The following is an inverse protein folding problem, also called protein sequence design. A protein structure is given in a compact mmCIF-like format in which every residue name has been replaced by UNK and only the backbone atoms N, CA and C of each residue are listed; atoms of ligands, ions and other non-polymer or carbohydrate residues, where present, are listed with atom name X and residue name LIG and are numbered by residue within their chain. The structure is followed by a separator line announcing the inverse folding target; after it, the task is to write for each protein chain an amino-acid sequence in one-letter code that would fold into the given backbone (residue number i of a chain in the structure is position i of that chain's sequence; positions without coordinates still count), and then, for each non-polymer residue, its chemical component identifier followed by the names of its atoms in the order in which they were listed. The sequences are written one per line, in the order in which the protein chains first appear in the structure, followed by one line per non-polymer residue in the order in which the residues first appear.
data_IF_452941631305
#
_entry.id   IF_452941631305
#
_cell.length_a   1.000
_cell.length_b   1.000
_cell.length_c   1.000
_cell.angle_alpha   90.00
_cell.angle_beta   90.00
_cell.angle_gamma   90.00
#
_symmetry.space_group_name_H-M   'P 1'
#
loop_
_entity.id
_entity.type
_entity.pdbx_description
1 polymer ?
#
# COMPACT_ATOMS: atom_id res chain seq x y z
N UNK A 1 -29.48 15.11 17.61
CA UNK A 1 -28.76 14.31 17.92
C UNK A 1 -27.64 14.36 16.83
N UNK A 2 -26.58 15.25 17.87
CA UNK A 2 -25.11 15.30 17.31
C UNK A 2 -24.68 13.88 16.89
N UNK A 3 -24.36 13.36 15.34
CA UNK A 3 -23.72 12.37 15.21
C UNK A 3 -22.63 12.34 15.86
N UNK A 4 -21.75 11.71 16.59
CA UNK A 4 -20.49 11.73 16.61
C UNK A 4 -19.36 12.17 15.48
N UNK A 5 -19.04 13.00 15.67
CA UNK A 5 -17.50 13.27 15.04
C UNK A 5 -16.87 12.43 14.55
N UNK A 6 -16.87 12.13 13.08
CA UNK A 6 -15.85 10.57 12.75
C UNK A 6 -14.25 11.34 13.40
N UNK A 7 -13.44 10.34 13.77
CA UNK A 7 -12.51 10.29 14.20
C UNK A 7 -11.62 10.77 12.81
N UNK A 8 -10.59 11.48 13.13
CA UNK A 8 -9.60 12.25 11.80
C UNK A 8 -9.15 11.04 11.43
N UNK A 9 -9.41 10.36 10.29
CA UNK A 9 -8.76 9.59 9.74
C UNK A 9 -6.80 9.46 9.00
N UNK A 10 -6.13 9.01 9.65
CA UNK A 10 -5.13 9.06 9.41
C UNK A 10 -3.82 7.99 8.49
N UNK A 11 -3.67 8.77 7.04
CA UNK A 11 -3.18 7.97 5.53
C UNK A 11 -1.69 7.62 5.61
N UNK A 12 -0.83 6.79 5.71
CA UNK A 12 0.20 6.94 5.78
C UNK A 12 1.34 6.40 4.19
N UNK A 13 1.97 7.35 4.08
CA UNK A 13 2.52 6.68 3.04
C UNK A 13 4.42 6.56 3.44
N UNK A 14 5.30 5.65 2.55
CA UNK A 14 6.78 5.73 3.07
C UNK A 14 7.42 6.14 1.63
N UNK A 15 8.40 6.79 1.69
CA UNK A 15 9.12 6.99 0.82
C UNK A 15 10.58 6.79 1.02
N UNK A 16 11.45 6.04 0.17
CA UNK A 16 12.35 5.65 0.39
C UNK A 16 13.77 5.68 -0.39
N UNK A 17 14.75 6.05 -0.45
CA UNK A 17 15.88 5.96 -1.88
C UNK A 17 14.88 7.09 -2.88
N UNK A 18 15.59 6.68 -4.23
CA UNK A 18 15.28 7.39 -5.35
C UNK A 18 14.48 6.71 -6.51
N UNK A 19 13.72 5.38 -6.12
CA UNK A 19 12.52 4.69 -6.85
C UNK A 19 12.35 5.79 -7.34
N UNK A 20 11.21 6.38 -6.27
CA UNK A 20 10.05 7.11 -6.47
C UNK A 20 10.21 8.63 -6.40
N UNK A 21 9.68 9.22 -7.19
CA UNK A 21 10.14 10.89 -7.21
C UNK A 21 9.11 11.57 -6.23
N UNK A 22 9.08 12.62 -5.75
CA UNK A 22 7.76 13.04 -5.30
C UNK A 22 6.51 13.36 -5.74
N UNK A 23 6.90 13.54 -6.93
CA UNK A 23 5.07 13.61 -7.50
C UNK A 23 4.67 12.77 -7.34
N UNK A 24 5.01 11.47 -7.14
CA UNK A 24 4.40 10.01 -6.66
C UNK A 24 3.79 10.22 -5.23
N UNK A 25 4.27 10.79 -4.33
CA UNK A 25 3.86 11.30 -3.39
C UNK A 25 2.66 12.04 -3.39
N UNK A 26 2.63 13.26 -3.92
CA UNK A 26 1.92 14.16 -4.49
C UNK A 26 0.64 13.71 -4.94
N UNK A 27 0.84 13.08 -6.39
CA UNK A 27 -0.39 12.55 -6.57
C UNK A 27 -0.99 11.45 -5.44
N UNK A 28 -0.30 10.71 -4.95
CA UNK A 28 -0.92 10.02 -3.85
C UNK A 28 -1.72 10.52 -2.87
N UNK A 29 -1.21 12.11 -2.56
CA UNK A 29 -1.79 12.70 -1.56
C UNK A 29 -3.26 13.37 -1.90
N UNK A 30 -3.03 13.44 -3.75
CA UNK A 30 -4.27 14.15 -4.26
C UNK A 30 -5.40 13.38 -4.51
N UNK A 31 -5.16 12.02 -4.38
CA UNK A 31 -6.12 10.94 -4.22
C UNK A 31 -6.45 10.67 -3.57
N UNK A 32 -5.85 10.21 -2.30
CA UNK A 32 -6.37 10.48 -1.54
C UNK A 32 -8.04 11.40 -0.85
N UNK A 33 -7.12 12.99 -0.98
CA UNK A 33 -7.86 13.70 -0.86
C UNK A 33 -9.25 13.83 -1.64
N UNK A 34 -9.28 13.70 -3.11
CA UNK A 34 -10.48 13.48 -3.75
C UNK A 34 -11.47 12.04 -3.28
N UNK A 35 -10.57 10.98 -2.52
CA UNK A 35 -11.39 9.75 -2.41
C UNK A 35 -11.58 9.57 -1.14
N UNK A 36 -11.65 10.39 -0.18
CA UNK A 36 -12.03 10.38 1.15
C UNK A 36 -12.19 11.52 1.58
N UNK A 37 -14.02 11.32 2.02
CA UNK A 37 -14.61 12.12 2.10
C UNK A 37 -14.80 12.99 3.92
N UNK A 38 -13.37 12.24 5.06
CA UNK A 38 -13.55 12.56 6.21
C UNK A 38 -12.74 13.28 6.42
N UNK A 39 -12.62 14.20 7.51
CA UNK A 39 -11.23 15.03 8.04
C UNK A 39 -9.94 14.36 8.01
N UNK A 40 -8.99 14.11 7.31
CA UNK A 40 -7.83 13.16 7.33
C UNK A 40 -6.40 14.22 7.84
N UNK A 41 -5.25 13.19 7.93
CA UNK A 41 -4.00 13.81 8.12
C UNK A 41 -3.26 12.96 7.04
N UNK A 42 -2.25 12.89 5.90
CA UNK A 42 -1.58 12.40 5.13
C UNK A 42 -0.10 12.92 5.63
N UNK A 43 0.22 11.29 5.95
CA UNK A 43 1.91 11.39 6.44
C UNK A 43 2.76 10.27 5.70
N UNK A 44 4.00 11.02 5.31
CA UNK A 44 4.71 10.80 4.70
C UNK A 44 6.01 10.43 5.39
N UNK A 45 6.33 9.10 5.41
CA UNK A 45 7.64 8.89 6.15
C UNK A 45 8.73 8.82 4.83
N UNK A 46 9.86 9.99 5.39
CA UNK A 46 10.87 9.25 4.48
C UNK A 46 11.96 10.11 4.63
N UNK A 47 13.17 10.00 4.37
CA UNK A 47 14.53 10.68 4.32
C UNK A 47 14.33 11.95 3.48
N UNK A 48 13.95 12.04 2.35
CA UNK A 48 14.10 13.03 1.88
C UNK A 48 12.76 13.88 1.41
N UNK A 49 12.22 15.11 2.15
CA UNK A 49 11.17 15.85 2.03
C UNK A 49 10.88 16.44 0.73
N UNK A 50 12.54 16.54 -0.35
CA UNK A 50 12.32 18.08 -0.91
C UNK A 50 11.17 17.72 -2.41
N UNK A 51 10.21 18.53 -2.91
CA UNK A 51 9.56 18.59 -3.86
C UNK A 51 8.37 18.01 -3.13
N UNK A 52 7.68 17.37 -2.00
CA UNK A 52 6.41 17.38 -1.40
C UNK A 52 5.72 18.29 -1.03
N UNK A 53 4.14 18.36 -1.30
CA UNK A 53 3.20 18.92 -0.99
C UNK A 53 3.44 19.95 0.54
N UNK A 54 3.43 21.11 0.19
CA UNK A 54 2.98 21.45 2.00
C UNK A 54 1.66 20.62 2.80
N UNK A 55 1.11 20.55 2.41
CA UNK A 55 -0.33 19.69 2.98
C UNK A 55 0.17 18.06 3.64
N UNK A 56 1.28 18.01 3.13
CA UNK A 56 1.39 16.65 3.73
C UNK A 56 2.32 16.75 4.79
N UNK A 57 1.92 15.89 5.81
CA UNK A 57 3.22 16.15 6.84
C UNK A 57 4.20 15.11 7.01
N UNK A 58 5.21 15.51 7.21
CA UNK A 58 6.54 14.66 7.02
C UNK A 58 7.84 14.32 8.24
N UNK A 59 7.47 13.08 8.62
CA UNK A 59 8.32 12.56 9.33
C UNK A 59 10.04 12.04 8.82
N UNK A 60 10.43 11.51 9.44
CA UNK A 60 11.67 10.72 9.27
C UNK A 60 11.21 9.35 8.80
N UNK A 61 12.01 8.46 8.45
CA UNK A 61 11.52 7.04 8.38
C UNK A 61 12.14 6.35 10.03
N UNK A 62 11.20 6.11 10.68
CA UNK A 62 11.92 5.39 12.44
C UNK A 62 12.67 4.72 12.05
N UNK A 63 14.03 4.54 12.92
CA UNK A 63 15.04 4.03 12.93
C UNK A 63 14.66 2.38 13.31
N UNK A 64 15.67 1.34 12.67
CA UNK A 64 15.36 0.44 12.30
C UNK A 64 16.40 -0.57 13.92
N UNK A 65 15.89 -1.56 14.15
CA UNK A 65 16.85 -2.45 15.38
C UNK A 65 18.67 -3.01 14.23
N UNK A 66 17.84 -2.80 13.06
CA UNK A 66 18.88 -3.56 12.07
C UNK A 66 19.12 -2.70 10.70
N UNK A 67 20.55 -2.91 10.47
CA UNK A 67 20.77 -2.04 9.25
C UNK A 67 20.25 -2.55 7.73
N UNK A 68 18.94 -2.25 6.97
CA UNK A 68 18.31 -2.67 6.13
C UNK A 68 18.91 -1.96 4.65
N UNK A 69 19.81 -2.26 4.08
CA UNK A 69 20.65 -1.64 2.68
C UNK A 69 19.80 -2.27 1.44
N UNK A 70 19.67 -2.23 0.58
CA UNK A 70 19.67 -2.68 -1.09
C UNK A 70 18.15 -3.11 -1.19
N UNK A 71 17.72 -4.36 -1.44
CA UNK A 71 16.59 -5.26 -1.46
C UNK A 71 15.84 -5.17 -0.19
N UNK A 72 16.86 -5.31 0.89
CA UNK A 72 16.05 -5.59 2.10
C UNK A 72 15.58 -4.66 2.37
N UNK A 73 15.77 -2.98 2.38
CA UNK A 73 14.63 -1.74 2.48
C UNK A 73 13.13 -1.78 2.22
N UNK A 74 12.54 -2.94 1.53
CA UNK A 74 11.15 -3.43 1.59
C UNK A 74 10.98 -3.59 3.55
N UNK A 75 11.72 -3.90 4.28
CA UNK A 75 11.65 -4.26 5.63
C UNK A 75 11.30 -3.73 6.60
N UNK A 76 11.60 -2.21 5.74
CA UNK A 76 10.96 -1.27 6.82
C UNK A 76 10.07 -0.86 6.75
N UNK A 77 8.82 -1.04 6.08
CA UNK A 77 7.27 -1.18 6.21
C UNK A 77 7.04 -1.59 7.49
N UNK A 78 7.84 -2.55 8.45
CA UNK A 78 7.70 -2.94 9.64
C UNK A 78 7.69 -1.85 10.72
N UNK A 79 8.51 -0.80 10.77
CA UNK A 79 8.51 0.36 11.67
C UNK A 79 7.45 0.86 11.94
N UNK A 80 6.23 0.67 11.04
CA UNK A 80 4.97 1.64 11.14
C UNK A 80 4.05 0.81 12.71
N UNK A 81 4.70 -0.35 12.99
CA UNK A 81 4.42 -1.14 14.17
C UNK A 81 4.87 -1.22 15.73
N UNK A 82 5.64 -0.35 15.56
CA UNK A 82 6.21 0.59 16.70
C UNK A 82 5.03 0.70 17.81
N UNK A 83 5.79 0.64 19.37
CA UNK A 83 4.51 0.62 19.99
C UNK A 83 3.51 2.57 19.91
N UNK A 84 4.83 3.32 19.68
CA UNK A 84 4.44 4.76 19.28
C UNK A 84 4.79 4.97 18.08
N UNK A 85 4.18 6.10 17.33
CA UNK A 85 4.66 6.32 15.94
C UNK A 85 4.02 7.65 15.47
N UNK A 86 5.27 8.09 16.20
CA UNK A 86 5.30 9.52 15.85
C UNK A 86 4.34 10.48 17.11
N UNK A 87 3.12 11.28 16.76
CA UNK A 87 1.76 11.76 17.16
C UNK A 87 0.80 10.67 16.87
N UNK A 88 0.70 9.92 15.95
CA UNK A 88 -0.19 9.20 15.23
C UNK A 88 -0.93 8.64 16.69
N UNK A 89 -2.20 8.02 16.62
CA UNK A 89 -3.26 7.73 17.42
C UNK A 89 -4.04 7.04 16.44
N UNK A 90 -4.68 5.70 17.13
CA UNK A 90 -6.14 5.33 16.61
C UNK A 90 -5.54 4.12 15.32
N UNK A 91 -6.50 4.26 14.31
CA UNK A 91 -6.36 3.46 12.92
C UNK A 91 -5.71 4.73 11.74
N UNK A 92 -4.52 3.72 11.02
CA UNK A 92 -3.77 4.27 9.84
C UNK A 92 -3.67 3.53 8.95
N UNK A 93 -4.78 3.78 8.14
CA UNK A 93 -4.78 3.45 6.37
C UNK A 93 -3.27 3.15 5.87
N UNK A 94 -2.20 2.41 5.58
CA UNK A 94 -0.57 2.40 4.42
C UNK A 94 -1.10 2.28 3.30
N UNK A 95 -0.57 3.41 2.30
CA UNK A 95 -0.97 3.01 0.51
C UNK A 95 0.82 3.02 0.36
N UNK A 96 0.90 1.74 -0.84
CA UNK A 96 2.47 2.16 -1.72
C UNK A 96 1.82 3.39 -2.29
N UNK A 97 3.22 3.54 -2.68
CA UNK A 97 3.01 4.68 -3.85
C UNK A 97 2.95 4.45 -5.27
N UNK A 98 2.93 3.07 -5.25
CA UNK A 98 2.60 2.52 -7.34
C UNK A 98 1.28 2.22 -7.10
N UNK A 99 0.40 3.06 -6.54
CA UNK A 99 -1.45 2.43 -6.77
C UNK A 99 -2.27 3.96 -7.48
N UNK A 100 -3.26 3.65 -7.61
CA UNK A 100 -4.29 4.57 -8.21
C UNK A 100 -5.45 4.01 -7.16
N UNK A 101 -6.13 5.09 -6.63
CA UNK A 101 -7.51 5.30 -6.14
C UNK A 101 -8.81 5.37 -6.86
N UNK A 102 -9.18 4.54 -7.15
CA UNK A 102 -10.63 4.43 -8.10
C UNK A 102 -12.13 4.69 -7.29
N UNK A 103 -11.74 4.66 -6.17
CA UNK A 103 -13.00 4.90 -5.59
C UNK A 103 -13.25 5.36 -4.13
N UNK A 104 -14.07 5.57 -3.39
CA UNK A 104 -14.03 5.71 -1.92
C UNK A 104 -13.00 5.01 -0.69
N UNK A 105 -12.29 5.42 -0.01
CA UNK A 105 -11.65 5.34 0.95
C UNK A 105 -12.07 5.20 2.51
N UNK A 106 -13.51 5.83 2.60
CA UNK A 106 -14.25 6.06 3.75
C UNK A 106 -14.43 4.19 4.35
N UNK A 107 -15.04 3.77 3.36
CA UNK A 107 -15.47 1.99 3.95
C UNK A 107 -14.00 1.04 4.39
N UNK A 108 -12.70 1.47 3.88
CA UNK A 108 -11.75 1.28 4.07
C UNK A 108 -10.95 1.63 6.18
N UNK A 109 -11.68 2.74 6.93
CA UNK A 109 -11.99 2.99 7.81
C UNK A 109 -12.90 2.05 8.74
N UNK A 110 -13.82 2.41 7.89
CA UNK A 110 -15.10 1.85 8.61
C UNK A 110 -15.50 0.19 8.57
N UNK A 111 -14.94 -0.80 7.89
CA UNK A 111 -14.59 -2.35 7.62
C UNK A 111 -14.08 -2.38 8.98
N UNK A 112 -14.57 -3.89 9.48
CA UNK A 112 -14.13 -3.93 10.61
C UNK A 112 -13.26 -5.14 10.80
N UNK A 113 -11.84 -5.23 11.39
CA UNK A 113 -11.17 -5.94 11.69
C UNK A 113 -9.86 -5.49 12.25
N UNK A 114 -9.01 -6.01 12.96
CA UNK A 114 -7.72 -5.72 13.51
C UNK A 114 -6.37 -4.71 13.01
N UNK A 115 -6.37 -6.01 12.18
CA UNK A 115 -5.31 -5.16 11.12
C UNK A 115 -5.83 -6.00 9.41
N UNK A 116 -6.69 -4.99 8.50
CA UNK A 116 -6.95 -5.33 7.24
C UNK A 116 -6.27 -5.18 6.17
N UNK A 117 -5.45 -6.50 5.43
CA UNK A 117 -4.51 -5.85 4.58
C UNK A 117 -5.03 -7.10 2.94
N UNK A 118 -4.43 -6.52 2.12
CA UNK A 118 -4.87 -7.23 0.69
C UNK A 118 -4.61 -9.03 1.05
N UNK A 119 -5.79 -9.51 0.35
CA UNK A 119 -5.73 -11.25 0.01
C UNK A 119 -4.41 -11.04 -0.78
N UNK A 120 -3.55 -11.71 -0.71
CA UNK A 120 -2.24 -11.73 -2.12
C UNK A 120 -2.84 -12.87 -3.12
N UNK A 121 -2.97 -12.25 -4.11
CA UNK A 121 -3.51 -12.84 -5.57
C UNK A 121 -2.86 -14.16 -6.27
N UNK A 122 -1.76 -14.33 -5.54
CA UNK A 122 -1.50 -15.75 -6.29
C UNK A 122 -0.52 -16.47 -5.34
N UNK A 123 -0.37 -16.14 -4.06
CA UNK A 123 -0.42 -17.05 -3.32
C UNK A 123 -1.58 -17.36 -2.05
N UNK A 124 -1.81 -19.45 -1.86
CA UNK A 124 -2.58 -19.80 -1.33
C UNK A 124 -2.52 -19.88 0.09
N UNK A 125 -1.34 -19.68 0.84
CA UNK A 125 -1.20 -19.67 2.35
C UNK A 125 -1.47 -18.80 2.94
N UNK A 126 -2.21 -17.56 2.61
CA UNK A 126 -2.65 -16.77 3.40
C UNK A 126 -2.23 -15.93 3.33
N UNK A 127 -0.98 -15.66 2.84
CA UNK A 127 0.12 -14.38 2.78
C UNK A 127 -1.02 -13.41 2.35
N UNK A 128 -0.58 -12.17 2.45
CA UNK A 128 -1.09 -10.95 2.76
C UNK A 128 -0.24 -9.89 1.56
N UNK A 129 -1.17 -8.80 0.71
CA UNK A 129 -0.19 -8.18 0.23
C UNK A 129 0.19 -6.98 0.86
N UNK A 130 1.11 -6.25 1.17
CA UNK A 130 1.28 -4.84 1.97
C UNK A 130 1.05 -3.76 1.23
N UNK A 131 0.39 -3.42 0.05
CA UNK A 131 0.63 -2.57 -0.48
C UNK A 131 -1.07 -1.83 -0.12
N UNK A 132 -1.65 -2.34 0.57
CA UNK A 132 -2.93 -1.63 1.17
C UNK A 132 -3.25 -2.26 2.41
N UNK A 133 -2.76 -1.83 3.52
CA UNK A 133 -3.28 -2.07 5.12
C UNK A 133 -3.77 -0.85 6.16
N UNK A 134 -4.72 -1.90 6.82
CA UNK A 134 -4.79 -0.68 8.15
C UNK A 134 -4.29 -1.34 9.05
N UNK A 135 -3.69 -0.65 9.90
CA UNK A 135 -3.88 -1.43 11.06
C UNK A 135 -3.77 -0.20 12.83
N UNK A 136 -4.33 -0.28 14.04
CA UNK A 136 -4.36 0.49 14.93
C UNK A 136 -2.56 0.50 15.46
N UNK A 137 -2.18 2.02 15.43
CA UNK A 137 -1.29 2.55 16.24
C UNK A 137 -0.56 1.49 17.43
N UNK A 138 0.59 0.87 17.82
CA UNK A 138 0.76 0.41 19.15
C UNK A 138 -0.11 -0.75 19.05
N UNK A 139 -1.04 -1.79 18.64
CA UNK A 139 -1.68 -2.83 18.78
C UNK A 139 -1.00 -4.12 18.64
N UNK A 140 0.27 -3.81 17.99
CA UNK A 140 0.88 -5.05 17.95
C UNK A 140 2.61 -4.84 17.67
N UNK A 141 3.63 -4.07 18.80
CA UNK A 141 4.76 -4.05 18.49
C UNK A 141 5.51 -5.07 18.53
N UNK A 142 4.77 -6.14 19.08
CA UNK A 142 6.24 -7.29 18.94
C UNK A 142 6.30 -7.84 18.15
N UNK A 143 5.90 -7.45 16.73
CA UNK A 143 5.72 -7.60 15.21
C UNK A 143 7.03 -6.72 14.99
N UNK A 144 7.69 -5.86 15.72
CA UNK A 144 8.81 -5.21 15.26
C UNK A 144 9.93 -5.54 16.16
N UNK A 145 9.13 -5.59 16.99
CA UNK A 145 10.63 -6.26 18.64
C UNK A 145 10.78 -7.48 17.94
N UNK A 146 10.56 -8.69 17.70
CA UNK A 146 10.83 -9.82 16.84
C UNK A 146 11.56 -9.95 15.86
N UNK A 147 11.45 -9.12 15.38
CA UNK A 147 12.24 -8.34 13.83
C UNK A 147 13.66 -8.18 14.47
N UNK A 148 13.31 -7.11 15.40
CA UNK A 148 14.79 -6.87 15.82
C UNK A 148 15.63 -7.82 16.28
N UNK A 149 15.04 -8.33 16.72
CA UNK A 149 15.90 -9.87 17.84
C UNK A 149 16.15 -10.65 16.80
N UNK A 150 15.39 -11.37 15.88
CA UNK A 150 15.57 -12.40 14.88
C UNK A 150 15.70 -12.85 13.51
N UNK A 151 16.38 -11.05 12.74
CA UNK A 151 16.42 -10.85 11.39
C UNK A 151 16.86 -11.50 10.65
N UNK A 152 18.16 -12.40 11.40
CA UNK A 152 18.59 -13.12 10.42
C UNK A 152 17.92 -14.75 9.94
N UNK A 153 16.95 -15.15 11.33
CA UNK A 153 16.24 -16.42 11.13
C UNK A 153 14.95 -15.74 10.38
N UNK A 154 14.71 -15.05 10.19
CA UNK A 154 13.27 -14.35 9.96
C UNK A 154 13.76 -14.34 8.21
N UNK A 155 14.74 -13.71 7.63
CA UNK A 155 15.40 -13.83 6.19
C UNK A 155 15.19 -15.30 5.60
N UNK A 156 15.64 -15.95 6.22
CA UNK A 156 16.09 -17.62 5.97
C UNK A 156 14.46 -18.19 5.90
N UNK A 157 13.30 -17.60 6.42
CA UNK A 157 11.87 -18.17 6.43
C UNK A 157 11.03 -17.59 5.96
N UNK A 158 11.09 -16.18 5.63
CA UNK A 158 10.37 -15.18 4.69
C UNK A 158 10.92 -14.56 3.60
N UNK A 159 10.54 -14.90 2.85
CA UNK A 159 11.34 -13.82 1.73
C UNK A 159 11.08 -12.42 1.54
N UNK A 160 10.00 -11.61 2.66
CA UNK A 160 9.74 -10.22 2.37
C UNK A 160 9.02 -9.78 3.61
N UNK A 161 8.75 -8.93 3.88
CA UNK A 161 8.06 -8.03 4.78
C UNK A 161 6.31 -8.89 5.04
N UNK A 162 6.02 -8.71 4.20
CA UNK A 162 4.64 -9.12 3.67
C UNK A 162 4.18 -10.84 4.48
N UNK A 163 5.23 -11.39 4.13
CA UNK A 163 4.96 -12.92 4.38
C UNK A 163 5.52 -12.82 5.86
N UNK A 164 6.24 -12.34 6.75
CA UNK A 164 6.51 -12.43 7.70
C UNK A 164 5.58 -11.81 8.75
N UNK A 165 5.03 -10.72 8.35
CA UNK A 165 3.65 -9.94 8.77
C UNK A 165 2.54 -10.76 9.22
N UNK A 166 2.38 -11.32 7.54
CA UNK A 166 1.19 -12.05 7.81
C UNK A 166 1.36 -13.43 8.33
N UNK A 167 2.50 -13.95 8.56
CA UNK A 167 2.92 -15.14 9.54
C UNK A 167 2.41 -14.82 11.30
N UNK A 168 2.91 -13.45 11.32
CA UNK A 168 2.98 -13.04 12.75
C UNK A 168 1.23 -12.80 13.19
N UNK A 169 0.67 -12.21 12.10
CA UNK A 169 -0.46 -11.62 12.56
C UNK A 169 -1.78 -12.80 12.31
N UNK A 170 -1.36 -14.14 11.85
CA UNK A 170 -1.99 -15.24 11.47
C UNK A 170 -2.23 -15.61 12.33
N UNK A 171 -0.97 -16.16 13.64
CA UNK A 171 -0.78 -16.46 14.71
C UNK A 171 -1.65 -16.11 15.46
N UNK A 172 -1.45 -14.81 15.69
CA UNK A 172 -2.95 -14.03 16.84
C UNK A 172 -4.42 -14.01 16.10
N UNK A 173 -4.64 -13.96 15.27
CA UNK A 173 -5.69 -14.01 14.39
C UNK A 173 -6.64 -12.63 14.22
N UNK A 174 -5.38 -12.06 14.24
CA UNK A 174 -5.53 -10.46 13.89
C UNK A 174 -5.77 -10.38 12.51
N UNK A 175 -5.46 -11.18 11.60
CA UNK A 175 -5.31 -10.73 10.02
C UNK A 175 -6.49 -10.74 9.91
N UNK A 176 -7.46 -9.68 8.80
CA UNK A 176 -8.24 -9.69 8.31
C UNK A 176 -8.51 -9.15 7.05
N UNK A 177 -8.47 -9.86 5.66
CA UNK A 177 -8.62 -9.56 4.70
C UNK A 177 -9.65 -8.21 3.91
N UNK A 178 -9.55 -7.47 3.44
CA UNK A 178 -10.47 -6.67 2.49
C UNK A 178 -10.97 -7.34 1.72
N UNK A 179 -12.35 -6.77 1.57
CA UNK A 179 -13.59 -7.30 0.50
C UNK A 179 -13.02 -7.41 -1.05
N UNK A 180 -12.71 -8.76 -1.45
CA UNK A 180 -11.54 -9.04 -3.09
C UNK A 180 -12.11 -7.63 -4.06
N UNK A 181 -13.15 -7.53 -3.92
CA UNK A 181 -13.60 -6.63 -5.29
C UNK A 181 -13.04 -5.10 -5.09
N UNK A 182 -12.74 -5.09 -3.40
CA UNK A 182 -12.11 -3.11 -3.82
C UNK A 182 -10.85 -3.14 -3.88
N UNK A 183 -10.26 -4.48 -3.72
CA UNK A 183 -8.32 -4.19 -3.69
C UNK A 183 -7.96 -4.91 -4.99
N UNK A 184 -7.44 -4.37 -5.97
CA UNK A 184 -7.47 -5.24 -7.31
C UNK A 184 -5.72 -5.09 -7.80
N UNK A 185 -5.28 -6.06 -8.65
CA UNK A 185 -4.00 -6.03 -9.35
C UNK A 185 -4.32 -5.43 -10.42
N UNK A 186 -3.53 -4.49 -11.21
CA UNK A 186 -3.62 -4.16 -12.64
C UNK A 186 -3.41 -5.14 -13.50
N UNK A 187 -2.08 -5.52 -12.95
CA UNK A 187 -1.49 -6.86 -14.27
C UNK A 187 -2.81 -8.34 -13.59
N UNK A 188 -3.30 -8.62 -12.90
CA UNK A 188 -4.16 -9.77 -12.60
C UNK A 188 -5.75 -9.87 -12.92
N UNK A 189 -6.25 -8.59 -12.67
CA UNK A 189 -7.72 -8.21 -13.07
C UNK A 189 -7.77 -7.26 -13.94
N UNK A 190 -7.23 -6.48 -14.09
CA UNK A 190 -7.27 -5.04 -15.45
C UNK A 190 -6.88 -5.65 -16.88
N UNK A 191 -5.86 -6.63 -16.71
CA UNK A 191 -5.53 -6.75 -18.70
C UNK A 191 -6.46 -8.25 -18.89
N UNK A 192 -7.13 -7.98 -19.71
CA UNK A 192 -7.98 -9.20 -20.32
C UNK A 192 -6.96 -10.68 -20.96
N UNK A 193 -7.31 -11.44 -20.78
CA UNK A 193 -6.71 -13.03 -21.53
C UNK A 193 -5.88 -12.74 -22.34
N UNK A 194 -5.16 -13.63 -23.13
CA UNK A 194 -4.40 -13.40 -24.18
C UNK A 194 -5.17 -13.65 -24.80
N UNK A 195 -4.62 -12.84 -26.08
CA UNK A 195 -4.99 -12.67 -27.42
C UNK A 195 -4.02 -13.06 -28.08
N UNK A 196 -3.86 -14.22 -29.01
CA UNK A 196 -2.66 -14.58 -29.72
C UNK A 196 -2.15 -13.84 -31.09
N UNK A 197 -3.02 -12.67 -31.28
CA UNK A 197 -2.72 -11.56 -32.33
C UNK A 197 -2.19 -10.18 -31.92
N UNK A 198 -3.08 -9.91 -31.14
CA UNK A 198 -3.19 -8.10 -30.91
C UNK A 198 -2.86 -8.07 -29.52
N UNK A 199 -2.40 -7.01 -28.85
CA UNK A 199 -2.33 -6.20 -27.76
C UNK A 199 -3.54 -6.38 -27.08
N UNK A 200 -3.55 -7.07 -25.77
CA UNK A 200 -4.93 -7.02 -24.81
C UNK A 200 -5.32 -6.02 -24.49
N UNK A 201 -6.59 -6.08 -24.46
CA UNK A 201 -7.58 -4.99 -23.74
C UNK A 201 -7.48 -4.36 -22.28
N UNK A 202 -7.17 -3.76 -21.81
CA UNK A 202 -7.47 -3.23 -19.97
C UNK A 202 -8.89 -2.26 -19.97
N UNK A 203 -9.37 -2.76 -18.85
CA UNK A 203 -10.97 -2.76 -18.18
C UNK A 203 -10.71 -2.52 -16.70
N UNK A 204 -10.93 -1.47 -16.61
CA UNK A 204 -11.08 -1.27 -15.16
C UNK A 204 -12.72 -1.76 -14.29
N UNK A 205 -12.16 -2.90 -13.57
CA UNK A 205 -13.83 -3.34 -12.88
C UNK A 205 -14.34 -2.36 -11.97
N UNK A 206 -15.66 -2.58 -11.94
CA UNK A 206 -16.88 -1.81 -11.21
C UNK A 206 -16.41 -2.27 -9.37
N UNK A 207 -16.63 -1.04 -8.71
CA UNK A 207 -16.66 -1.45 -7.38
C UNK A 207 -14.97 -1.70 -6.75
N UNK A 208 -13.97 -1.49 -7.78
CA UNK A 208 -12.55 -1.06 -7.32
C UNK A 208 -12.21 0.15 -6.06
N UNK A 209 -11.75 0.02 -5.31
CA UNK A 209 -11.51 1.26 -5.03
C UNK A 209 -9.89 1.79 -5.13
N UNK A 210 -9.20 0.77 -4.98
CA UNK A 210 -7.72 0.79 -4.70
C UNK A 210 -7.59 -0.26 -6.07
N UNK A 211 -6.18 -0.16 -6.98
CA UNK A 211 -5.43 -0.24 -7.80
C UNK A 211 -4.15 -0.09 -7.88
N UNK A 212 -3.56 -1.49 -7.32
CA UNK A 212 -2.09 -1.76 -7.18
C UNK A 212 -1.22 -2.17 -8.24
N UNK A 213 -0.12 -1.79 -8.64
CA UNK A 213 0.50 -2.06 -9.82
C UNK A 213 2.21 -2.56 -9.25
N UNK A 214 1.70 -3.50 -8.59
CA UNK A 214 3.57 -4.34 -7.76
C UNK A 214 4.19 -4.76 -9.64
N UNK A 215 5.22 -4.34 -8.92
CA UNK A 215 5.75 -4.21 -10.53
C UNK A 215 6.13 -3.76 -11.70
N UNK A 216 6.30 -3.84 -12.73
CA UNK A 216 6.41 -3.10 -13.89
C UNK A 216 4.46 -4.11 -14.55
N UNK A 217 3.95 -3.13 -14.87
CA UNK A 217 3.54 -1.10 -15.59
C UNK A 217 3.76 -0.61 -13.94
N UNK A 218 4.25 0.13 -13.73
CA UNK A 218 3.96 1.44 -13.01
C UNK A 218 2.72 2.10 -13.71
N UNK A 219 1.89 2.99 -13.04
CA UNK A 219 0.95 3.78 -13.22
C UNK A 219 0.78 4.60 -14.79
N UNK A 220 1.79 5.32 -14.82
CA UNK A 220 2.18 6.26 -16.24
C UNK A 220 2.38 5.43 -17.57
N UNK A 221 3.52 4.00 -17.09
CA UNK A 221 3.86 3.17 -18.09
C UNK A 221 2.42 2.42 -18.53
N UNK A 222 1.81 2.21 -17.89
CA UNK A 222 0.13 1.58 -18.29
C UNK A 222 -0.62 2.72 -19.17
N UNK A 223 -0.79 3.75 -18.62
CA UNK A 223 -0.83 4.92 -19.47
C UNK A 223 -0.96 4.74 -20.91
N UNK A 224 0.75 4.43 -20.90
CA UNK A 224 1.67 4.72 -22.20
C UNK A 224 1.39 3.24 -23.04
N UNK A 225 0.83 2.42 -22.50
CA UNK A 225 0.92 0.40 -22.89
C UNK A 225 2.24 0.47 -22.80
N UNK A 226 2.91 0.61 -22.03
CA UNK A 226 4.73 0.02 -21.97
C UNK A 226 4.74 -0.79 -20.74
N UNK A 227 4.75 -2.32 -20.62
CA UNK A 227 4.67 -3.41 -20.19
C UNK A 227 6.37 -4.05 -19.17
N UNK A 228 7.04 -3.36 -19.70
CA UNK A 228 8.55 -3.65 -19.64
C UNK A 228 8.83 -5.10 -20.17
N UNK A 229 7.92 -5.53 -21.05
CA UNK A 229 8.31 -7.45 -21.21
C UNK A 229 7.63 -7.35 -22.75
N UNK A 230 8.25 -7.40 -23.65
CA UNK A 230 7.46 -7.41 -25.39
C UNK A 230 6.72 -8.53 -25.31
N UNK A 231 6.87 -9.53 -24.17
CA UNK A 231 5.18 -10.95 -24.53
C UNK A 231 4.33 -10.15 -24.08
N UNK A 232 4.83 -9.26 -22.96
CA UNK A 232 3.28 -8.78 -22.09
C UNK A 232 3.07 -7.73 -22.27
N UNK A 233 2.12 -7.43 -24.16
CA UNK A 233 2.05 -6.29 -24.63
C UNK A 233 0.26 -6.19 -23.92
N UNK A 234 -0.06 -5.00 -23.97
CA UNK A 234 -1.73 -4.60 -23.62
C UNK A 234 -1.49 -3.20 -24.65
N UNK A 235 -3.22 -2.73 -24.52
CA UNK A 235 -2.98 -1.38 -24.79
C UNK A 235 -3.15 -0.26 -23.67
N UNK A 236 -2.66 0.53 -24.44
CA UNK A 236 -2.49 1.81 -23.44
C UNK A 236 -4.03 1.82 -22.73
N UNK A 237 -3.45 1.76 -21.29
CA UNK A 237 -4.74 2.00 -20.45
C UNK A 237 -5.38 3.82 -19.49
N UNK A 238 -5.81 4.25 -21.24
CA UNK A 238 -5.85 5.68 -20.86
C UNK A 238 -6.47 5.74 -19.17
N UNK A 239 -7.50 5.50 -19.25
CA UNK A 239 -8.28 5.51 -17.79
C UNK A 239 -7.48 5.75 -16.88
N UNK A 240 -6.18 5.03 -16.69
CA UNK A 240 -5.44 5.32 -15.59
C UNK A 240 -5.11 6.76 -15.06
N UNK A 241 -5.00 7.15 -15.89
CA UNK A 241 -4.91 8.79 -15.84
C UNK A 241 -5.69 9.56 -15.47
N UNK A 242 -7.28 9.15 -15.66
CA UNK A 242 -7.99 9.98 -15.40
C UNK A 242 -8.39 9.82 -13.61
N UNK A 243 -7.37 8.79 -12.85
CA UNK A 243 -7.86 8.45 -12.02
C UNK A 243 -5.96 9.04 -10.91
N UNK A 244 -5.04 8.73 -11.99
CA UNK A 244 -3.67 8.77 -11.51
C UNK A 244 -3.24 10.65 -11.66
N UNK A 245 -3.99 11.27 -11.10
CA UNK A 245 -2.65 12.64 -11.21
C UNK A 245 -3.25 13.51 -9.60
#
# INVERSE_FOLDING_TARGET
MNSPSKEVANVLCMKWGTKYAADYVNTLYSMVARNLSREFRFVCLTEDAKGLDSRIEVFPLPEMAVNLDGPERGWNKLAVFAETLYDLKGKVLCLDLDLIITGSLDDLFDCPGEVMIIKDWIKKDGTGNSSVYRFEVGAHPEILEEFGRSFEQIKQTHRNEQEYLSAMLMKKNALVYWPEAWCRSFKRHCIKPFSLFFARETEMHKDTRVLVFHGKPDPHEAVAGVSGKWYRRFKPATWVAEHWH
#
